data_IF_980438902592
#
_entry.id   IF_980438902592
#
_cell.length_a   1.000
_cell.length_b   1.000
_cell.length_c   1.000
_cell.angle_alpha   90.00
_cell.angle_beta   90.00
_cell.angle_gamma   90.00
#
_symmetry.space_group_name_H-M   'P 1'
#
loop_
_entity.id
_entity.type
_entity.pdbx_description
1 polymer ?
#
# COMPACT_ATOMS: atom_id res chain seq x y z
N UNK A 1 14.19 5.81 -16.73
CA UNK A 1 14.14 6.44 -15.37
C UNK A 1 13.59 5.15 -14.78
N UNK A 2 13.99 5.12 -13.18
CA UNK A 2 13.22 3.78 -12.52
C UNK A 2 11.87 4.10 -12.06
N UNK A 3 11.24 3.20 -11.91
CA UNK A 3 10.03 3.34 -11.73
C UNK A 3 9.88 2.49 -10.14
N UNK A 4 9.82 3.52 -9.10
CA UNK A 4 9.38 2.87 -7.60
C UNK A 4 8.11 3.17 -7.27
N UNK A 5 7.34 2.12 -6.48
CA UNK A 5 6.17 2.34 -6.00
C UNK A 5 6.57 1.45 -4.77
N UNK A 6 5.76 1.74 -3.76
CA UNK A 6 5.68 1.32 -2.57
C UNK A 6 3.93 1.18 -2.28
N UNK A 7 3.78 -0.24 -1.24
CA UNK A 7 2.51 -0.85 -1.30
C UNK A 7 2.49 -0.63 0.30
N UNK A 8 1.20 0.27 1.15
CA UNK A 8 1.68 0.44 2.75
C UNK A 8 0.09 -0.38 2.81
N UNK A 9 0.25 -1.25 3.88
CA UNK A 9 -0.62 -1.92 4.49
C UNK A 9 -0.65 -1.34 6.17
N UNK A 10 -1.37 -0.84 6.76
CA UNK A 10 -2.14 -0.39 8.05
C UNK A 10 -3.25 -1.16 8.38
N UNK A 11 -3.03 -1.62 10.04
CA UNK A 11 -4.27 -2.00 10.36
C UNK A 11 -3.65 -3.15 11.49
N UNK A 12 -4.68 -4.48 11.63
CA UNK A 12 -4.06 -5.34 12.04
C UNK A 12 -2.75 -6.29 12.25
N UNK A 13 -2.04 -5.77 10.67
CA UNK A 13 -0.70 -6.70 10.24
C UNK A 13 0.40 -5.65 9.46
N UNK A 14 0.73 -4.44 9.75
CA UNK A 14 0.58 -3.53 9.07
C UNK A 14 2.68 -3.69 8.74
N UNK A 15 2.42 -3.20 7.19
CA UNK A 15 3.49 -3.48 6.56
C UNK A 15 4.11 -2.77 5.18
N UNK A 16 4.93 -2.93 4.75
CA UNK A 16 5.37 -2.26 3.34
C UNK A 16 5.57 -3.30 2.32
N UNK A 17 5.46 -3.16 1.09
CA UNK A 17 6.05 -3.75 -0.14
C UNK A 17 6.24 -2.83 -0.97
N UNK A 18 7.87 -2.80 -0.91
CA UNK A 18 8.91 -2.06 -2.70
C UNK A 18 8.43 -2.80 -3.34
N UNK A 19 8.11 -2.13 -4.21
CA UNK A 19 8.63 -2.53 -5.75
C UNK A 19 9.80 -1.36 -7.01
N UNK A 20 10.54 -2.06 -7.99
CA UNK A 20 11.08 -0.96 -9.17
C UNK A 20 11.18 -1.98 -9.57
N UNK A 21 10.68 -1.27 -10.76
CA UNK A 21 10.70 -1.72 -12.33
C UNK A 21 9.62 -2.76 -12.54
N UNK A 22 8.54 -2.74 -12.02
CA UNK A 22 7.41 -4.11 -11.71
C UNK A 22 8.16 -5.64 -10.91
N UNK A 23 9.79 -5.21 -10.31
CA UNK A 23 10.03 -6.35 -9.45
C UNK A 23 9.53 -5.74 -8.08
N UNK A 24 9.34 -6.95 -7.01
CA UNK A 24 9.55 -6.68 -5.48
C UNK A 24 11.02 -6.80 -5.11
N UNK A 25 11.24 -5.63 -4.66
CA UNK A 25 12.85 -5.56 -3.55
C UNK A 25 12.31 -6.11 -2.50
N UNK A 26 11.27 -5.57 -1.57
CA UNK A 26 11.04 -6.79 0.05
C UNK A 26 9.63 -6.60 0.03
N UNK A 27 9.22 -6.88 0.58
CA UNK A 27 7.99 -7.08 1.41
C UNK A 27 8.05 -7.59 3.18
N UNK A 28 7.64 -6.72 3.69
CA UNK A 28 8.15 -6.96 5.29
C UNK A 28 6.60 -6.27 6.17
N UNK A 29 6.22 -7.20 6.94
CA UNK A 29 5.52 -6.72 8.26
C UNK A 29 6.14 -6.12 9.10
N UNK A 30 5.54 -4.84 9.41
CA UNK A 30 5.86 -4.04 10.73
C UNK A 30 6.34 -4.91 12.14
N UNK A 31 5.96 -5.85 12.47
CA UNK A 31 6.13 -6.71 13.59
C UNK A 31 7.13 -7.28 13.41
N UNK A 32 7.58 -7.60 12.25
CA UNK A 32 9.31 -7.96 11.90
C UNK A 32 10.21 -7.22 12.23
N UNK A 33 10.16 -5.93 12.23
CA UNK A 33 11.28 -4.98 12.74
C UNK A 33 10.97 -4.29 13.85
N UNK A 34 10.34 -3.93 14.91
CA UNK A 34 9.81 -3.82 15.67
C UNK A 34 9.55 -4.95 16.76
N UNK A 35 9.43 -5.79 16.32
CA UNK A 35 9.35 -6.84 17.68
C UNK A 35 7.85 -6.89 18.75
N UNK A 36 7.05 -6.24 18.15
CA UNK A 36 5.93 -5.92 18.62
C UNK A 36 5.09 -6.65 17.75
N UNK A 37 4.37 -7.63 18.13
CA UNK A 37 3.19 -8.68 17.57
C UNK A 37 1.90 -7.59 16.98
N UNK A 38 1.36 -8.08 15.76
CA UNK A 38 0.02 -6.80 15.72
C UNK A 38 0.18 -5.84 15.34
N UNK A 39 1.86 -5.18 15.23
CA UNK A 39 1.99 -3.77 15.38
C UNK A 39 1.66 -2.97 13.93
N UNK A 40 0.27 -2.16 14.20
CA UNK A 40 -0.55 -1.52 13.21
C UNK A 40 -0.24 -0.58 12.43
N UNK A 41 1.40 0.17 12.84
CA UNK A 41 1.34 1.12 12.21
C UNK A 41 2.83 1.66 11.55
N UNK A 42 3.18 1.21 10.06
CA UNK A 42 3.66 0.63 9.70
C UNK A 42 5.09 1.73 9.46
N UNK A 43 5.70 1.98 10.66
CA UNK A 43 6.31 3.54 10.31
C UNK A 43 7.90 2.66 10.24
N UNK A 44 8.73 1.87 11.19
CA UNK A 44 9.66 1.20 10.67
C UNK A 44 9.73 0.86 8.93
N UNK A 45 8.98 0.18 8.84
CA UNK A 45 8.56 -0.70 7.43
C UNK A 45 8.86 0.58 6.45
N UNK A 46 8.39 1.76 6.79
CA UNK A 46 8.13 2.95 6.06
C UNK A 46 9.83 3.29 5.92
N UNK A 47 10.18 3.63 6.70
CA UNK A 47 11.50 4.28 7.21
C UNK A 47 12.62 2.88 6.57
N UNK A 48 12.76 1.77 6.47
CA UNK A 48 13.31 0.58 5.52
C UNK A 48 13.12 0.92 4.06
N UNK A 49 12.12 1.85 3.45
CA UNK A 49 12.90 1.94 2.45
C UNK A 49 13.67 2.95 1.79
N UNK A 50 14.36 3.92 2.76
CA UNK A 50 15.07 4.51 2.41
C UNK A 50 16.86 4.15 2.27
N UNK A 51 16.77 2.45 2.68
CA UNK A 51 17.84 1.70 2.37
C UNK A 51 17.96 1.92 0.71
N UNK A 52 16.99 1.75 0.07
CA UNK A 52 17.37 1.47 -1.18
C UNK A 52 16.69 2.26 -2.22
N UNK A 53 16.19 3.65 -1.44
CA UNK A 53 15.29 4.92 -2.67
C UNK A 53 15.22 5.82 -1.55
N UNK A 54 15.35 7.32 -1.93
CA UNK A 54 14.91 8.76 -0.98
C UNK A 54 13.55 9.14 -1.69
N UNK A 55 13.22 8.31 -2.87
CA UNK A 55 11.88 8.83 -3.44
C UNK A 55 11.50 7.89 -4.37
N UNK A 56 10.02 8.09 -4.13
CA UNK A 56 8.57 7.15 -4.27
C UNK A 56 8.47 7.97 -6.04
N UNK A 57 7.93 7.02 -6.77
CA UNK A 57 7.02 7.60 -7.66
C UNK A 57 5.13 6.89 -7.87
N UNK A 58 4.99 6.46 -6.74
CA UNK A 58 3.36 5.70 -6.13
C UNK A 58 3.70 5.45 -4.65
N UNK A 59 2.95 5.93 -4.13
CA UNK A 59 2.63 5.22 -3.00
C UNK A 59 1.36 4.77 -2.62
N UNK A 60 1.42 3.27 -2.90
CA UNK A 60 -0.17 2.82 -2.77
C UNK A 60 -0.99 2.33 -1.18
N UNK A 61 -1.96 3.06 -0.94
CA UNK A 61 -2.49 2.79 0.43
C UNK A 61 -3.46 1.43 0.26
N UNK A 62 -3.33 0.57 0.83
CA UNK A 62 -3.77 -1.07 0.77
C UNK A 62 -4.66 -1.34 2.15
N UNK A 63 -6.11 -0.56 2.45
CA UNK A 63 -6.42 -0.82 4.07
C UNK A 63 -7.96 -1.16 3.24
N UNK A 64 -8.91 -1.47 4.04
CA UNK A 64 -10.27 -1.70 4.25
C UNK A 64 -11.02 0.31 4.17
N UNK A 65 -10.34 1.09 5.13
CA UNK A 65 -10.61 2.30 5.13
C UNK A 65 -10.35 3.13 4.48
N UNK A 66 -10.95 3.85 3.67
CA UNK A 66 -10.54 4.92 2.56
C UNK A 66 -9.82 6.21 3.78
N UNK A 67 -8.79 7.07 2.94
CA UNK A 67 -8.31 8.22 3.59
C UNK A 67 -9.40 9.11 4.08
N UNK A 68 -10.03 8.79 3.69
CA UNK A 68 -11.74 10.22 4.22
C UNK A 68 -11.95 9.97 5.32
N UNK A 69 -12.26 8.54 5.82
CA UNK A 69 -12.91 7.92 6.87
C UNK A 69 -11.51 8.51 8.24
N UNK A 70 -10.57 8.13 7.81
CA UNK A 70 -9.41 8.33 8.43
C UNK A 70 -8.71 9.58 8.61
N UNK A 71 -9.30 10.99 7.58
CA UNK A 71 -9.17 12.30 8.06
C UNK A 71 -9.13 12.86 9.57
N UNK A 72 -8.43 13.56 9.21
CA UNK A 72 -8.15 14.14 11.19
C UNK A 72 -7.80 12.83 11.88
N UNK A 73 -7.27 11.88 11.99
CA UNK A 73 -5.84 10.83 12.54
C UNK A 73 -4.70 10.98 11.98
N UNK A 74 -3.92 11.34 13.57
CA UNK A 74 -2.77 11.61 13.50
C UNK A 74 -1.31 10.30 13.72
N UNK A 75 -0.45 10.26 13.75
CA UNK A 75 0.77 9.42 14.22
C UNK A 75 1.06 10.35 15.35
N UNK A 76 2.23 9.48 16.16
CA UNK A 76 3.36 10.27 16.76
C UNK A 76 3.75 11.43 16.19
N UNK A 77 4.33 11.53 14.42
CA UNK A 77 4.80 12.81 14.21
C UNK A 77 3.96 13.70 14.20
N UNK A 78 2.44 13.65 14.39
CA UNK A 78 1.42 14.97 13.93
C UNK A 78 1.66 14.94 12.97
N UNK A 79 1.73 14.15 11.99
CA UNK A 79 1.35 13.91 10.59
C UNK A 79 -0.08 12.87 10.23
N UNK A 80 -0.36 12.80 9.00
CA UNK A 80 -1.58 11.56 8.87
C UNK A 80 -1.37 10.18 9.16
N UNK A 81 -2.27 9.62 9.40
CA UNK A 81 -1.76 7.90 9.40
C UNK A 81 -1.46 7.28 8.08
N UNK A 82 -1.12 7.55 7.39
CA UNK A 82 -0.84 6.78 5.84
C UNK A 82 0.50 7.48 5.39
N UNK A 83 -0.07 8.79 5.03
CA UNK A 83 0.93 9.09 4.02
C UNK A 83 2.07 10.22 4.64
N UNK A 84 1.76 10.62 5.87
CA UNK A 84 2.48 11.64 6.94
C UNK A 84 4.12 11.23 7.14
N UNK A 85 4.54 9.97 7.22
CA UNK A 85 5.84 9.80 7.60
C UNK A 85 6.18 10.13 6.20
N UNK A 86 5.66 9.47 5.32
CA UNK A 86 6.26 9.48 4.10
C UNK A 86 6.55 10.67 2.99
N UNK A 87 5.46 11.65 3.99
CA UNK A 87 6.10 13.18 3.24
C UNK A 87 7.01 13.49 3.93
N UNK A 88 7.27 13.64 5.08
CA UNK A 88 8.18 13.97 6.45
C UNK A 88 9.51 13.73 5.95
N UNK A 89 9.74 12.50 6.15
CA UNK A 89 10.74 11.77 5.40
C UNK A 89 11.27 11.95 3.74
N UNK A 90 10.40 12.66 2.80
CA UNK A 90 10.68 13.18 1.71
C UNK A 90 10.73 11.53 0.37
N UNK A 91 9.99 10.65 1.05
CA UNK A 91 9.73 9.88 -0.23
C UNK A 91 8.59 10.09 -1.39
N UNK A 92 7.95 10.98 -0.52
CA UNK A 92 6.39 12.01 -1.57
C UNK A 92 6.54 12.84 -1.34
N UNK A 93 6.22 13.88 -2.32
CA UNK A 93 6.55 15.19 -2.23
C UNK A 93 5.66 15.85 -0.62
N UNK A 94 5.99 16.86 -0.52
CA UNK A 94 5.28 17.75 0.53
C UNK A 94 4.18 18.77 -0.01
N UNK A 95 3.54 19.17 0.43
CA UNK A 95 2.86 20.68 0.32
C UNK A 95 1.30 19.83 -0.94
N UNK A 96 0.99 18.91 -0.98
CA UNK A 96 -0.22 18.25 -1.48
C UNK A 96 -0.82 18.00 -0.12
N UNK A 97 -2.44 17.99 -0.22
CA UNK A 97 -3.63 17.48 0.46
C UNK A 97 -3.29 16.36 -0.02
N UNK A 98 -3.62 15.23 0.93
CA UNK A 98 -3.37 13.82 0.90
C UNK A 98 -4.57 13.45 -0.01
N UNK A 99 -5.73 13.88 -0.07
CA UNK A 99 -7.07 13.38 -0.63
C UNK A 99 -7.09 13.77 -2.16
N UNK A 100 -5.60 14.76 -2.79
CA UNK A 100 -5.25 15.14 -3.93
C UNK A 100 -3.96 14.84 -4.10
N UNK A 101 -3.32 13.74 -3.52
CA UNK A 101 -1.58 13.94 -3.52
C UNK A 101 -1.33 12.99 -5.19
N UNK A 102 -0.66 13.91 -5.73
CA UNK A 102 -0.34 13.25 -7.27
C UNK A 102 0.27 11.65 -7.27
N UNK A 103 1.24 11.38 -5.84
CA UNK A 103 1.63 10.06 -5.87
C UNK A 103 1.30 9.41 -4.93
N UNK A 104 -0.01 9.96 -4.57
CA UNK A 104 -1.01 8.55 -3.59
C UNK A 104 -1.88 8.15 -4.59
N UNK A 105 -2.22 6.81 -4.44
CA UNK A 105 -3.43 5.83 -4.60
C UNK A 105 -4.23 5.20 -3.88
N UNK A 106 -5.04 5.76 -3.26
CA UNK A 106 -6.09 5.05 -2.57
C UNK A 106 -6.56 4.09 -2.99
N UNK A 107 -6.33 2.56 -2.48
CA UNK A 107 -7.12 1.59 -3.26
C UNK A 107 -8.30 1.16 -2.19
N UNK A 108 -8.39 1.30 -0.70
CA UNK A 108 -9.34 1.03 0.23
C UNK A 108 -10.84 0.63 -0.57
N UNK A 109 -11.50 1.45 -1.50
CA UNK A 109 -12.38 1.02 -2.28
C UNK A 109 -12.64 -0.28 -3.31
N UNK A 110 -11.39 -0.85 -3.63
CA UNK A 110 -11.00 -1.79 -4.78
C UNK A 110 -10.81 -2.67 -3.79
N UNK A 111 -10.46 -2.91 -2.42
CA UNK A 111 -10.37 -4.04 -1.71
C UNK A 111 -10.38 -5.35 -2.21
N UNK A 112 -11.86 -5.88 -2.48
CA UNK A 112 -11.67 -6.78 -3.39
C UNK A 112 -11.03 -7.27 -5.04
N UNK A 113 -11.41 -6.08 -5.06
CA UNK A 113 -10.52 -6.14 -6.97
C UNK A 113 -8.88 -6.13 -6.77
N UNK A 114 -8.30 -5.57 -5.45
CA UNK A 114 -6.83 -6.36 -5.54
C UNK A 114 -6.36 -7.36 -5.20
N UNK A 115 -7.49 -7.90 -4.49
CA UNK A 115 -7.18 -9.58 -4.17
C UNK A 115 -7.44 -10.32 -5.38
N UNK A 116 -8.29 -9.91 -6.49
CA UNK A 116 -8.86 -10.82 -7.36
C UNK A 116 -7.70 -10.44 -7.85
N UNK A 117 -7.32 -8.99 -8.45
CA UNK A 117 -5.88 -9.05 -9.28
C UNK A 117 -4.75 -9.81 -8.87
N UNK A 118 -4.35 -9.50 -7.59
CA UNK A 118 -2.92 -10.31 -7.08
C UNK A 118 -3.01 -11.68 -7.58
N UNK A 119 -3.84 -12.46 -7.22
CA UNK A 119 -4.52 -14.08 -7.61
C UNK A 119 -4.71 -14.17 -9.14
N UNK A 120 -5.02 -13.62 -10.04
CA UNK A 120 -4.91 -13.87 -11.25
C UNK A 120 -3.82 -13.32 -12.01
N UNK A 121 -3.04 -12.37 -11.47
CA UNK A 121 -1.55 -12.36 -12.68
C UNK A 121 -1.12 -12.95 -11.98
N UNK A 122 -1.07 -13.59 -10.77
CA UNK A 122 -0.12 -14.70 -10.30
C UNK A 122 -0.37 -16.09 -11.14
N UNK A 123 -1.35 -16.39 -10.84
CA UNK A 123 -1.77 -17.72 -11.74
C UNK A 123 -1.48 -18.26 -12.72
N UNK A 124 -1.24 -17.29 -13.90
CA UNK A 124 0.22 -17.28 -15.24
C UNK A 124 -1.58 -17.84 -16.58
N UNK A 125 -3.05 -17.57 -15.76
CA UNK A 125 -4.08 -17.79 -16.86
C UNK A 125 -4.30 -16.75 -17.31
N UNK A 126 -4.50 -16.70 -18.93
CA UNK A 126 -5.23 -15.66 -19.82
C UNK A 126 -6.43 -15.32 -19.11
N UNK A 127 -7.08 -16.30 -18.65
CA UNK A 127 -8.78 -15.85 -18.71
C UNK A 127 -9.18 -16.61 -17.77
N UNK A 128 -9.16 -16.07 -16.53
CA UNK A 128 -10.38 -16.35 -15.29
C UNK A 128 -11.46 -15.67 -14.42
N UNK A 129 -12.09 -16.74 -14.03
CA UNK A 129 -12.96 -16.17 -12.96
C UNK A 129 -12.51 -16.11 -11.50
N UNK A 130 -12.56 -14.59 -10.84
CA UNK A 130 -11.94 -14.63 -9.67
C UNK A 130 -12.94 -14.62 -9.36
N UNK A 131 -13.03 -15.40 -7.09
CA UNK A 131 -14.12 -15.40 -6.49
C UNK A 131 -13.00 -14.60 -5.25
N UNK A 132 -13.76 -13.58 -4.56
CA UNK A 132 -13.06 -12.93 -3.23
C UNK A 132 -14.31 -13.42 -2.68
N UNK A 133 -13.81 -14.01 -1.35
CA UNK A 133 -14.74 -14.07 -0.24
C UNK A 133 -14.14 -13.45 1.29
N UNK A 134 -14.12 -12.49 1.43
CA UNK A 134 -13.79 -12.11 2.66
C UNK A 134 -14.81 -10.63 3.42
N UNK A 135 -15.84 -11.51 4.41
CA UNK A 135 -16.48 -11.06 4.93
C UNK A 135 -17.84 -10.77 4.02
N UNK A 136 -17.80 -10.24 2.85
CA UNK A 136 -18.43 -10.28 1.98
C UNK A 136 -18.28 -10.80 0.59
N UNK A 137 -18.76 -11.65 -0.18
CA UNK A 137 -18.07 -12.17 -1.47
C UNK A 137 -18.49 -11.58 -2.89
N UNK A 138 -17.30 -11.39 -4.07
CA UNK A 138 -17.85 -10.83 -5.49
C UNK A 138 -16.71 -11.67 -5.83
N UNK A 139 -17.39 -11.55 -7.37
CA UNK A 139 -16.68 -12.30 -8.62
C UNK A 139 -16.54 -11.27 -9.64
N UNK A 140 -15.00 -11.40 -10.26
CA UNK A 140 -14.88 -10.97 -11.01
C UNK A 140 -14.30 -11.61 -12.44
N UNK A 141 -14.29 -11.18 -13.60
CA UNK A 141 -14.12 -12.04 -14.74
C UNK A 141 -13.06 -10.93 -15.33
N UNK A 142 -11.59 -11.45 -15.34
CA UNK A 142 -10.41 -10.76 -15.79
C UNK A 142 -9.77 -11.52 -17.14
N UNK A 143 -9.26 -10.48 -17.58
CA UNK A 143 -8.26 -11.00 -18.78
C UNK A 143 -6.99 -10.10 -19.00
N UNK A 144 -6.23 -10.99 -19.42
CA UNK A 144 -4.80 -10.83 -19.67
C UNK A 144 -4.44 -9.44 -20.27
N UNK A 145 -5.17 -8.95 -21.28
CA UNK A 145 -5.30 -7.31 -21.41
C UNK A 145 -5.27 -6.38 -21.16
N UNK A 146 -6.38 -6.39 -19.68
CA UNK A 146 -6.87 -6.00 -18.48
C UNK A 146 -8.66 -6.03 -19.25
#
# INVERSE_FOLDING_TARGET
MSLWIAGLARGHNAGVCLMKDGEIIFSIEEERLTRNKYDGGPLASILKILEYTNKLDYLVISHTQSLDETAGRVDYTNEDIYTGLARKVGLIESGHPWENHPQVIDTARLHHKMHASLAFYRSGFEEATAVVIDGAGTCFRLEADG
#
